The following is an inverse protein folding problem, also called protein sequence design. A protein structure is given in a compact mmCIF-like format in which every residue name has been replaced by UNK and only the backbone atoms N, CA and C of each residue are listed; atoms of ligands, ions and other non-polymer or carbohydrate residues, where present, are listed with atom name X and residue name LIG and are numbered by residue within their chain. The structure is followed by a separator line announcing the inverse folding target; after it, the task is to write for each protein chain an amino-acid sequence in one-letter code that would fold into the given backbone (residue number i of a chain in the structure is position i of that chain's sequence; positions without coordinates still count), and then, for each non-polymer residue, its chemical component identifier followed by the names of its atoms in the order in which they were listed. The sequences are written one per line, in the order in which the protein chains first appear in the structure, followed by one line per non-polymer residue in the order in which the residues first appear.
data_IF_196792824714
#
_entry.id   IF_196792824714
#
_cell.length_a   1.000
_cell.length_b   1.000
_cell.length_c   1.000
_cell.angle_alpha   90.00
_cell.angle_beta   90.00
_cell.angle_gamma   90.00
#
_symmetry.space_group_name_H-M   'P 1'
#
loop_
_entity.id
_entity.type
_entity.pdbx_description
1 polymer ?
#
# COMPACT_ATOMS: atom_id res chain seq x y z
N UNK A 1 -21.52 -3.26 -0.53
CA UNK A 1 -21.65 -1.94 -1.21
C UNK A 1 -20.19 -1.22 -0.22
N UNK A 2 -20.44 -1.29 0.75
CA UNK A 2 -19.79 -0.68 2.10
C UNK A 2 -18.11 -1.35 2.29
N UNK A 3 -17.57 -2.01 1.55
CA UNK A 3 -16.10 -2.94 1.85
C UNK A 3 -15.99 -2.92 0.14
N UNK A 4 -15.28 -2.35 -0.16
CA UNK A 4 -14.81 -2.47 -1.76
C UNK A 4 -14.20 -0.75 -2.03
N UNK A 5 -13.42 -1.02 -3.24
CA UNK A 5 -12.95 0.60 -3.68
C UNK A 5 -14.02 0.73 -4.88
N UNK A 6 -14.14 2.03 -4.91
CA UNK A 6 -14.65 2.83 -5.82
C UNK A 6 -14.19 3.95 -6.67
N UNK A 7 -14.00 3.63 -7.64
CA UNK A 7 -13.39 5.30 -8.89
C UNK A 7 -14.24 6.04 -8.56
N UNK A 8 -13.21 7.10 -8.98
CA UNK A 8 -13.10 8.67 -8.77
C UNK A 8 -12.96 9.25 -10.08
N UNK A 9 -13.67 10.44 -10.10
CA UNK A 9 -13.45 11.57 -11.51
C UNK A 9 -12.27 11.93 -12.16
N UNK A 10 -10.97 11.55 -11.32
CA UNK A 10 -9.94 11.07 -12.21
C UNK A 10 -9.12 9.86 -11.97
N UNK A 11 -9.98 9.02 -12.46
CA UNK A 11 -9.48 7.45 -12.94
C UNK A 11 -8.92 6.82 -11.59
N UNK A 12 -8.56 7.35 -10.01
CA UNK A 12 -8.35 6.91 -9.43
C UNK A 12 -9.21 6.14 -8.16
N UNK A 13 -8.69 6.07 -7.00
CA UNK A 13 -9.90 4.82 -6.13
C UNK A 13 -10.07 5.10 -4.68
N UNK A 14 -10.91 5.32 -4.44
CA UNK A 14 -11.11 6.02 -2.73
C UNK A 14 -11.80 4.09 -2.62
N UNK A 15 -11.05 3.73 -1.12
CA UNK A 15 -11.24 2.20 -0.42
C UNK A 15 -12.22 2.59 0.41
N UNK A 16 -13.50 2.35 0.70
CA UNK A 16 -14.46 2.06 1.67
C UNK A 16 -14.29 0.57 2.63
N UNK A 17 -14.11 0.73 4.13
CA UNK A 17 -14.22 -0.38 4.77
C UNK A 17 -15.24 0.03 5.75
N UNK A 18 -16.04 0.73 5.47
CA UNK A 18 -17.00 0.81 6.76
C UNK A 18 -17.69 -0.26 7.49
N UNK A 19 -17.67 -1.41 7.93
CA UNK A 19 -18.39 -2.63 8.09
C UNK A 19 -19.41 -2.16 9.24
N UNK A 20 -18.46 -1.66 10.40
CA UNK A 20 -19.60 -1.54 11.46
C UNK A 20 -20.66 -0.24 11.39
N UNK A 21 -21.55 -0.48 11.75
CA UNK A 21 -22.82 0.67 11.71
C UNK A 21 -22.30 2.17 11.88
N UNK A 22 -21.80 2.04 13.43
CA UNK A 22 -21.27 3.92 13.13
C UNK A 22 -19.89 4.18 12.72
N UNK A 23 -19.28 3.74 11.76
CA UNK A 23 -18.65 4.26 10.71
C UNK A 23 -19.26 4.16 9.45
N UNK A 24 -20.39 3.29 9.16
CA UNK A 24 -20.97 3.76 7.94
C UNK A 24 -21.92 4.53 8.06
N UNK A 25 -22.31 4.92 8.94
CA UNK A 25 -23.40 6.82 9.49
C UNK A 25 -22.21 7.45 8.87
N UNK A 26 -21.33 7.60 9.95
CA UNK A 26 -20.28 8.64 9.32
C UNK A 26 -20.21 8.58 8.29
N UNK A 27 -19.43 7.21 7.11
CA UNK A 27 -19.85 7.92 5.91
C UNK A 27 -20.72 8.56 4.80
N UNK A 28 -22.04 7.80 5.48
CA UNK A 28 -23.32 8.39 4.63
C UNK A 28 -23.46 9.93 5.72
N UNK A 29 -23.02 10.44 5.95
CA UNK A 29 -23.46 11.52 6.62
C UNK A 29 -22.75 12.30 5.57
N UNK A 30 -21.48 12.38 5.01
CA UNK A 30 -20.82 12.84 4.29
C UNK A 30 -20.80 12.88 2.86
N UNK A 31 -21.98 11.96 2.31
CA UNK A 31 -21.80 11.75 1.23
C UNK A 31 -23.40 12.47 0.27
N UNK A 32 -23.28 12.64 -0.61
CA UNK A 32 -24.52 13.50 -0.92
C UNK A 32 -25.60 12.25 -1.17
N UNK A 33 -26.12 11.51 -0.61
CA UNK A 33 -26.90 10.11 -0.46
C UNK A 33 -28.22 10.88 -0.18
N UNK A 34 -29.39 10.19 -0.25
CA UNK A 34 -30.54 10.27 0.13
C UNK A 34 -30.64 9.01 0.73
N UNK A 35 -30.64 8.65 2.07
CA UNK A 35 -30.29 7.28 2.91
C UNK A 35 -31.47 6.72 2.92
N UNK A 36 -32.97 7.51 3.07
CA UNK A 36 -34.11 6.43 2.47
C UNK A 36 -33.84 6.11 1.05
N UNK A 37 -33.60 6.11 0.28
CA UNK A 37 -33.30 5.58 -0.98
C UNK A 37 -32.35 4.77 -0.99
N UNK A 38 -31.30 5.10 -0.05
CA UNK A 38 -29.99 3.92 -0.35
C UNK A 38 -30.32 2.65 0.52
N UNK A 39 -31.71 2.89 1.92
CA UNK A 39 -31.47 1.92 2.43
C UNK A 39 -31.05 1.02 3.74
N UNK A 40 -31.13 0.49 4.25
CA UNK A 40 -30.40 -0.71 5.28
C UNK A 40 -28.80 -0.94 4.94
N UNK A 41 -28.22 -1.24 5.47
CA UNK A 41 -26.04 -0.95 5.62
C UNK A 41 -26.55 -2.52 4.83
N UNK A 42 -27.02 -3.41 5.91
CA UNK A 42 -27.20 -5.34 5.14
C UNK A 42 -28.31 -5.90 4.81
N UNK A 43 -29.02 -4.65 3.84
CA UNK A 43 -30.08 -5.31 2.69
C UNK A 43 -29.58 -5.95 1.85
N UNK A 44 -29.38 -7.52 1.98
CA UNK A 44 -28.60 -7.75 1.06
C UNK A 44 -29.26 -7.74 -0.53
N UNK A 45 -30.57 -7.99 -0.82
CA UNK A 45 -31.24 -7.74 -1.90
C UNK A 45 -31.60 -6.36 -2.86
N UNK A 46 -31.12 -5.13 -1.92
CA UNK A 46 -30.54 -4.15 -2.19
C UNK A 46 -28.61 -3.85 -2.68
N UNK A 47 -28.24 -4.63 -2.43
CA UNK A 47 -26.39 -4.12 -2.60
C UNK A 47 -26.34 -3.60 -4.03
N UNK A 48 -26.75 -4.57 -5.22
CA UNK A 48 -26.25 -4.00 -6.22
C UNK A 48 -27.10 -2.51 -6.94
N UNK A 49 -28.28 -2.08 -5.98
CA UNK A 49 -28.52 -0.73 -5.96
C UNK A 49 -27.43 0.23 -5.82
N UNK A 50 -27.37 -0.11 -4.33
CA UNK A 50 -26.07 0.69 -3.03
C UNK A 50 -25.24 0.60 -4.15
N UNK A 51 -24.25 -0.55 -4.58
CA UNK A 51 -23.38 -0.35 -5.32
C UNK A 51 -23.21 0.92 -6.50
N UNK A 52 -23.96 0.72 -7.47
CA UNK A 52 -24.44 1.73 -8.40
C UNK A 52 -24.44 3.26 -7.81
N UNK A 53 -25.58 3.81 -6.68
CA UNK A 53 -25.56 5.01 -6.24
C UNK A 53 -23.82 4.86 -5.58
N UNK A 54 -23.53 4.56 -4.85
CA UNK A 54 -22.28 4.71 -4.51
C UNK A 54 -21.05 5.13 -5.43
N UNK A 55 -21.06 4.10 -7.00
CA UNK A 55 -20.21 4.17 -7.87
C UNK A 55 -20.84 5.71 -8.52
N UNK A 56 -21.86 6.28 -8.74
CA UNK A 56 -22.10 7.05 -9.32
C UNK A 56 -21.85 8.43 -8.42
N UNK A 57 -21.98 8.65 -7.63
CA UNK A 57 -21.02 9.12 -6.07
C UNK A 57 -19.96 9.40 -6.51
N UNK A 58 -18.99 8.44 -5.61
CA UNK A 58 -17.76 8.60 -5.87
C UNK A 58 -17.16 9.10 -7.48
N UNK A 59 -17.74 9.00 -8.33
CA UNK A 59 -17.68 9.06 -10.22
C UNK A 59 -17.61 10.83 -9.71
N UNK A 60 -18.21 11.70 -9.02
CA UNK A 60 -18.87 12.71 -9.22
C UNK A 60 -17.58 13.80 -8.67
N UNK A 61 -15.96 13.67 -7.77
CA UNK A 61 -14.72 14.53 -7.01
C UNK A 61 -13.83 13.45 -7.55
N UNK A 62 -12.68 14.00 -7.08
CA UNK A 62 -11.24 13.85 -7.80
C UNK A 62 -11.07 12.37 -6.36
N UNK A 63 -10.10 12.35 -6.57
CA UNK A 63 -9.78 11.23 -4.90
C UNK A 63 -9.17 11.98 -4.04
N UNK A 64 -8.68 13.06 -4.40
CA UNK A 64 -7.99 14.12 -3.59
C UNK A 64 -8.94 14.82 -2.47
N UNK A 65 -10.30 15.47 -3.58
CA UNK A 65 -11.24 15.72 -3.06
C UNK A 65 -12.15 15.20 -2.06
N UNK A 66 -12.90 14.12 -2.34
CA UNK A 66 -13.06 12.97 -1.54
C UNK A 66 -12.13 12.33 -0.47
N UNK A 67 -10.54 12.41 -0.41
CA UNK A 67 -9.88 12.59 1.10
C UNK A 67 -9.77 13.54 1.71
N UNK A 68 -10.13 14.69 0.78
CA UNK A 68 -10.39 15.84 2.20
C UNK A 68 -12.14 16.06 2.58
N UNK A 69 -12.99 15.53 2.41
CA UNK A 69 -13.94 15.50 2.77
C UNK A 69 -14.25 14.39 4.00
N UNK A 70 -13.21 13.52 3.89
CA UNK A 70 -13.49 12.18 5.26
C UNK A 70 -12.14 12.36 5.77
N UNK A 71 -11.58 13.58 5.76
CA UNK A 71 -10.21 13.89 6.47
C UNK A 71 -11.02 14.30 8.40
N UNK A 72 -10.04 13.73 8.89
CA UNK A 72 -10.09 13.68 10.33
C UNK A 72 -11.95 13.09 10.75
N UNK A 73 -12.62 12.30 9.81
CA UNK A 73 -13.66 11.17 10.24
C UNK A 73 -13.27 9.95 10.57
N UNK A 74 -14.46 9.44 11.43
CA UNK A 74 -14.18 7.63 11.62
C UNK A 74 -14.86 7.31 10.61
N UNK A 75 -15.40 7.17 9.49
CA UNK A 75 -16.17 6.54 8.14
C UNK A 75 -15.19 5.47 7.52
N UNK A 76 -14.06 4.59 8.09
CA UNK A 76 -13.33 4.05 6.99
C UNK A 76 -13.00 4.22 5.76
N UNK A 77 -13.41 5.69 5.32
CA UNK A 77 -12.78 5.67 3.80
C UNK A 77 -11.45 6.57 3.42
N UNK A 78 -10.68 6.19 2.81
CA UNK A 78 -9.83 6.38 2.58
C UNK A 78 -9.44 6.37 1.15
N UNK A 79 -8.14 7.34 0.46
CA UNK A 79 -7.35 7.34 -0.77
C UNK A 79 -7.09 6.06 -0.63
N UNK A 80 -6.89 5.55 -2.55
CA UNK A 80 -5.83 4.35 -3.11
C UNK A 80 -4.65 5.06 -3.70
N UNK A 81 -3.52 4.72 -2.76
CA UNK A 81 -2.22 5.56 -3.13
C UNK A 81 -1.54 4.25 -3.97
N UNK A 82 -0.56 4.82 -4.95
CA UNK A 82 0.69 4.21 -5.52
C UNK A 82 1.52 3.86 -4.53
N UNK A 83 2.90 3.63 -4.96
CA UNK A 83 3.87 3.46 -3.75
C UNK A 83 4.72 4.44 -3.87
N UNK A 84 4.36 5.80 -4.64
CA UNK A 84 5.52 6.72 -4.80
C UNK A 84 4.24 7.72 -3.84
N UNK A 85 3.27 7.58 -4.27
CA UNK A 85 1.75 8.40 -3.66
C UNK A 85 2.29 8.18 -1.95
N UNK A 86 2.04 6.70 -1.52
CA UNK A 86 2.31 6.42 -0.05
C UNK A 86 3.18 6.63 0.40
N UNK A 87 4.27 6.62 -0.16
CA UNK A 87 5.55 7.14 0.55
C UNK A 87 5.69 8.55 1.07
N UNK A 88 5.51 9.90 0.70
CA UNK A 88 5.12 10.91 0.50
C UNK A 88 3.87 11.42 1.34
N UNK A 89 2.64 10.44 1.61
CA UNK A 89 1.05 10.31 2.02
C UNK A 89 1.44 11.15 3.32
N UNK A 90 0.80 12.24 4.24
CA UNK A 90 1.64 13.14 5.27
C UNK A 90 1.21 11.36 6.17
N UNK A 91 0.47 10.79 6.44
CA UNK A 91 0.57 9.97 7.91
C UNK A 91 1.25 8.61 7.70
N UNK A 92 2.18 8.25 6.43
CA UNK A 92 2.93 7.76 6.06
C UNK A 92 3.97 8.41 6.40
N UNK A 93 4.44 9.63 6.05
CA UNK A 93 5.59 10.50 6.23
C UNK A 93 5.98 10.89 7.88
N UNK A 94 4.93 10.82 8.58
CA UNK A 94 4.78 11.14 10.09
C UNK A 94 5.08 9.94 10.62
N UNK A 95 5.15 8.92 10.31
CA UNK A 95 5.40 7.81 10.60
C UNK A 95 6.68 6.88 10.43
N UNK A 96 7.66 8.01 9.52
CA UNK A 96 8.66 6.94 8.65
C UNK A 96 8.39 5.81 8.08
N UNK A 97 6.83 5.42 7.72
CA UNK A 97 6.55 4.25 7.39
C UNK A 97 7.61 3.84 5.91
N UNK A 98 8.84 4.91 5.23
CA UNK A 98 8.89 4.39 4.21
C UNK A 98 10.56 5.09 4.53
N UNK A 99 11.93 4.35 4.07
CA UNK A 99 12.98 5.19 3.99
C UNK A 99 13.15 4.99 2.51
N UNK A 100 13.52 5.68 1.96
CA UNK A 100 14.67 5.64 0.56
C UNK A 100 16.18 6.05 0.49
N UNK A 101 17.17 5.40 -0.57
CA UNK A 101 18.06 5.68 -0.54
C UNK A 101 18.25 6.66 -2.18
N UNK A 102 16.82 7.14 -2.16
CA UNK A 102 17.09 8.53 -3.51
C UNK A 102 16.77 7.03 -4.95
N UNK A 103 17.12 6.00 -5.19
CA UNK A 103 16.75 4.95 -5.97
C UNK A 103 15.29 4.01 -5.53
N UNK A 104 15.60 3.49 -4.35
CA UNK A 104 14.37 2.74 -3.91
C UNK A 104 13.65 3.13 -3.15
N UNK A 105 12.60 3.12 -2.79
CA UNK A 105 12.03 3.15 -1.92
C UNK A 105 11.46 1.90 -1.14
N UNK A 106 11.61 1.74 0.45
CA UNK A 106 11.74 0.29 0.94
C UNK A 106 10.89 0.59 2.24
N UNK A 107 9.48 -0.52 2.42
CA UNK A 107 9.51 0.11 3.99
C UNK A 107 10.36 0.05 4.99
N UNK A 108 9.74 0.60 5.77
CA UNK A 108 10.62 0.38 7.68
C UNK A 108 10.42 -0.81 7.79
N UNK A 109 11.17 -1.30 9.09
CA UNK A 109 10.90 -2.67 9.49
C UNK A 109 10.11 -2.87 10.48
N UNK A 110 8.99 -3.60 10.86
CA UNK A 110 7.76 -3.98 11.10
C UNK A 110 8.13 -5.59 11.82
N UNK A 111 7.81 -5.78 13.00
CA UNK A 111 7.09 -4.32 14.02
C UNK A 111 8.16 -4.33 14.49
N UNK A 112 7.53 -2.05 15.14
CA UNK A 112 8.57 -1.25 15.07
C UNK A 112 8.72 -1.57 16.86
N UNK A 113 10.21 -1.48 17.76
CA UNK A 113 9.99 -1.61 18.95
C UNK A 113 10.69 -0.29 19.16
N UNK A 114 10.00 0.05 20.92
CA UNK A 114 10.53 0.95 21.53
C UNK A 114 11.82 1.58 21.45
N UNK A 115 12.65 0.02 21.82
CA UNK A 115 14.15 -0.02 21.82
C UNK A 115 14.90 0.22 20.98
N UNK A 116 14.72 -0.31 19.62
CA UNK A 116 15.72 -0.27 18.44
C UNK A 116 14.85 1.03 17.59
N UNK A 117 16.60 1.80 17.14
CA UNK A 117 16.11 2.81 15.90
C UNK A 117 15.34 2.19 15.04
N UNK A 118 14.81 3.13 14.48
CA UNK A 118 14.30 3.55 13.31
C UNK A 118 15.62 3.13 11.70
N UNK A 119 15.36 2.34 10.89
CA UNK A 119 16.53 2.40 9.84
C UNK A 119 16.41 3.53 8.82
N UNK A 120 17.33 4.34 8.69
CA UNK A 120 17.50 5.45 7.73
C UNK A 120 17.88 4.81 6.29
N UNK A 121 18.67 3.87 6.48
CA UNK A 121 19.54 3.17 5.30
C UNK A 121 19.64 1.76 5.15
N UNK A 122 18.61 1.01 3.91
CA UNK A 122 19.22 -0.02 3.33
C UNK A 122 20.30 -0.58 2.30
N UNK A 123 21.36 -1.35 2.78
CA UNK A 123 22.62 -1.92 1.98
C UNK A 123 21.82 -3.07 0.82
N UNK A 124 21.15 -2.22 -0.32
CA UNK A 124 21.31 -3.12 -0.90
C UNK A 124 22.34 -4.23 -2.05
N UNK A 125 23.01 -5.34 -1.71
CA UNK A 125 24.15 -5.46 -2.24
C UNK A 125 23.42 -5.82 -3.79
N UNK A 126 24.33 -5.18 -5.07
CA UNK A 126 24.01 -5.70 -6.33
C UNK A 126 23.74 -6.88 -6.63
N UNK A 127 23.14 -7.40 -7.21
CA UNK A 127 23.01 -8.92 -8.09
C UNK A 127 24.52 -9.51 -8.25
N UNK A 128 24.41 -10.67 -7.58
CA UNK A 128 26.06 -11.39 -7.48
C UNK A 128 26.74 -10.99 -6.36
N UNK A 129 26.83 -10.27 -5.63
CA UNK A 129 27.47 -9.63 -5.13
C UNK A 129 28.56 -11.13 -4.24
N UNK A 130 27.52 -11.15 -3.78
CA UNK A 130 28.28 -11.89 -2.24
C UNK A 130 28.52 -13.71 -2.51
N UNK A 131 28.17 -14.11 -4.30
CA UNK A 131 28.84 -15.05 -4.22
C UNK A 131 29.67 -16.41 -3.80
N UNK A 132 30.83 -15.51 -3.73
CA UNK A 132 32.05 -15.70 -3.09
C UNK A 132 31.68 -16.39 -1.79
N UNK A 133 31.27 -15.67 -0.85
CA UNK A 133 31.33 -15.67 0.67
C UNK A 133 30.20 -17.08 0.92
N UNK A 134 28.89 -16.64 0.31
CA UNK A 134 27.82 -17.97 0.28
C UNK A 134 28.82 -18.99 -0.26
N UNK A 135 29.16 -19.01 -1.66
CA UNK A 135 29.81 -20.69 -1.75
C UNK A 135 31.10 -21.19 -0.81
N UNK A 136 31.48 -20.41 0.12
CA UNK A 136 32.53 -20.84 0.54
C UNK A 136 31.97 -21.45 2.51
N UNK A 137 31.13 -20.31 2.76
CA UNK A 137 30.12 -20.81 3.35
C UNK A 137 29.79 -22.27 3.40
N UNK A 138 29.44 -22.74 2.23
CA UNK A 138 28.65 -24.33 1.38
C UNK A 138 29.50 -24.69 1.41
N UNK A 139 30.51 -24.72 1.97
CA UNK A 139 31.79 -25.97 2.23
C UNK A 139 33.31 -25.69 0.64
N UNK A 140 32.64 -25.05 -0.23
CA UNK A 140 33.71 -24.93 -1.69
C UNK A 140 34.65 -24.45 -1.32
N UNK A 141 35.61 -24.79 -2.26
CA UNK A 141 37.08 -24.31 -1.41
C UNK A 141 37.14 -22.91 -3.15
N UNK A 142 38.29 -22.82 -2.83
CA UNK A 142 38.40 -21.42 -3.72
C UNK A 142 38.09 -22.14 -5.36
N UNK A 143 39.04 -22.91 -5.43
CA UNK A 143 39.25 -24.10 -6.38
C UNK A 143 37.62 -24.48 -7.24
N UNK A 144 37.44 -24.74 -6.79
CA UNK A 144 35.38 -25.16 -6.98
C UNK A 144 35.00 -23.93 -7.24
N UNK A 145 34.70 -22.64 -6.48
CA UNK A 145 34.52 -22.05 -6.89
C UNK A 145 34.99 -21.13 -8.35
N UNK A 146 35.57 -21.13 -8.36
CA UNK A 146 36.86 -20.55 -9.62
C UNK A 146 36.32 -21.65 -10.95
N UNK A 147 36.25 -22.85 -10.45
CA UNK A 147 35.55 -23.98 -11.52
C UNK A 147 33.69 -23.24 -11.79
N UNK A 148 33.10 -23.09 -10.93
CA UNK A 148 31.56 -23.08 -11.70
C UNK A 148 31.92 -21.63 -12.21
N UNK A 149 32.60 -20.81 -11.80
CA UNK A 149 32.71 -19.23 -12.61
C UNK A 149 33.22 -19.66 -14.00
N UNK A 150 34.02 -20.53 -14.29
CA UNK A 150 34.56 -20.39 -15.71
C UNK A 150 33.83 -21.38 -16.01
N UNK A 151 32.90 -22.28 -15.57
CA UNK A 151 31.93 -23.30 -16.30
C UNK A 151 30.65 -21.95 -16.62
N UNK A 152 30.43 -20.72 -16.03
CA UNK A 152 29.40 -20.03 -16.17
C UNK A 152 28.14 -20.43 -15.22
N UNK A 153 28.17 -21.53 -14.61
CA UNK A 153 27.41 -21.59 -13.59
C UNK A 153 26.98 -20.32 -12.13
N UNK A 154 28.23 -19.53 -12.14
CA UNK A 154 27.38 -18.44 -11.36
C UNK A 154 28.29 -16.99 -11.95
N UNK A 155 27.33 -16.23 -11.66
CA UNK A 155 27.45 -15.35 -12.79
C UNK A 155 28.30 -14.19 -11.69
N UNK A 156 29.09 -13.64 -11.96
CA UNK A 156 29.82 -12.43 -10.87
C UNK A 156 29.42 -11.53 -12.05
N UNK A 157 29.64 -10.34 -10.85
CA UNK A 157 28.91 -8.80 -11.49
C UNK A 157 30.48 -8.22 -12.11
N UNK A 158 30.98 -8.36 -13.00
CA UNK A 158 31.35 -7.84 -13.71
C UNK A 158 31.05 -6.87 -15.01
N UNK A 159 29.54 -6.46 -14.95
CA UNK A 159 29.29 -5.03 -15.85
C UNK A 159 27.99 -4.32 -15.31
#
# INVERSE_FOLDING_TARGET
PFYRCYMTADGKFMAVGCIEPQFFAAMMERLPIDCEAYGAQHDHAAFAKQHEMLEDVFATKTRDAWEAIFAGTDACVTPVLDYVEAASHPANAERHAVVTDGRWLHPQVAPRLATQPLATHFDIATKGADYAAILAESGLSADEISQLIAAGAVVTNKD
#
